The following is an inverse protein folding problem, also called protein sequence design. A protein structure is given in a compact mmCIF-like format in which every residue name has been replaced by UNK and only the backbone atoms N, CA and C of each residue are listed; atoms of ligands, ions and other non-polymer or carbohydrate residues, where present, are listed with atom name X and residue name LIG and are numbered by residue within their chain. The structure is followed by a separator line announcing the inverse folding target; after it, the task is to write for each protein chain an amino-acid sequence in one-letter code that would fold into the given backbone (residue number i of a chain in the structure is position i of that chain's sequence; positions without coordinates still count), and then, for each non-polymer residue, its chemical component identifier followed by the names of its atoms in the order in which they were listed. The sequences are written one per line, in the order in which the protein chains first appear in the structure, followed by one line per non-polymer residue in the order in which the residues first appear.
data_IF_475496041098
#
_entry.id   IF_475496041098
#
_cell.length_a   1.000
_cell.length_b   1.000
_cell.length_c   1.000
_cell.angle_alpha   90.00
_cell.angle_beta   90.00
_cell.angle_gamma   90.00
#
_symmetry.space_group_name_H-M   'P 1'
#
loop_
_entity.id
_entity.type
_entity.pdbx_description
1 polymer ?
#
# COMPACT_ATOMS: atom_id res chain seq x y z
N UNK A 1 -16.76 -17.10 33.39
CA UNK A 1 -16.31 -17.38 31.95
C UNK A 1 -16.15 -16.36 31.21
N UNK A 2 -15.02 -16.17 30.58
CA UNK A 2 -14.95 -14.79 29.72
C UNK A 2 -15.91 -15.69 28.29
N UNK A 3 -16.87 -15.00 27.82
CA UNK A 3 -17.40 -15.48 26.50
C UNK A 3 -16.37 -14.67 25.22
N UNK A 4 -16.20 -15.58 24.27
CA UNK A 4 -15.22 -15.55 23.05
C UNK A 4 -15.78 -13.91 22.28
N UNK A 5 -15.16 -13.23 22.04
CA UNK A 5 -15.86 -11.90 21.26
C UNK A 5 -16.47 -12.31 19.95
N UNK A 6 -17.19 -11.51 19.54
CA UNK A 6 -18.10 -11.95 17.98
C UNK A 6 -17.94 -11.10 17.52
N UNK A 7 -16.98 -11.23 16.48
CA UNK A 7 -16.46 -10.19 15.82
C UNK A 7 -16.49 -10.93 14.12
N UNK A 8 -16.60 -9.96 13.49
CA UNK A 8 -16.76 -9.66 11.62
C UNK A 8 -15.79 -8.42 11.15
N UNK A 9 -14.79 -9.32 10.25
CA UNK A 9 -14.39 -8.41 9.97
C UNK A 9 -14.01 -8.29 8.01
N UNK A 10 -14.73 -7.41 7.50
CA UNK A 10 -14.47 -7.29 5.65
C UNK A 10 -13.63 -6.56 5.20
N UNK A 11 -12.50 -6.89 5.14
CA UNK A 11 -11.63 -5.76 3.49
C UNK A 11 -11.46 -5.58 2.60
N UNK A 12 -11.56 -4.67 2.14
CA UNK A 12 -11.48 -4.53 0.11
C UNK A 12 -10.34 -4.96 0.21
N UNK A 13 -8.82 -4.49 0.16
CA UNK A 13 -7.96 -5.53 -0.01
C UNK A 13 -6.69 -5.24 1.03
N UNK A 14 -5.55 -4.85 0.77
CA UNK A 14 -4.05 -4.87 1.36
C UNK A 14 -4.08 -5.44 3.07
N UNK A 15 -4.71 -6.90 2.88
CA UNK A 15 -5.20 -7.55 4.32
C UNK A 15 -3.93 -7.87 5.11
N UNK A 16 -2.42 -7.86 3.71
CA UNK A 16 -1.13 -8.40 4.02
C UNK A 16 -0.28 -7.24 4.27
N UNK A 17 -1.21 -6.04 3.88
CA UNK A 17 0.10 -4.97 3.56
C UNK A 17 0.04 -4.08 5.38
N UNK A 18 0.95 -3.35 5.53
CA UNK A 18 1.38 -2.82 6.57
C UNK A 18 0.62 -1.85 6.62
N UNK A 19 -0.47 -1.01 6.43
CA UNK A 19 -1.72 -0.70 6.77
C UNK A 19 -2.94 -1.35 7.37
N UNK A 20 -2.77 -2.69 6.89
CA UNK A 20 -4.21 -3.61 7.90
C UNK A 20 -3.49 -4.08 8.99
N UNK A 21 -1.81 -3.99 9.20
CA UNK A 21 -1.24 -4.58 10.75
C UNK A 21 -1.64 -4.59 11.77
N UNK A 22 -2.64 -2.96 12.15
CA UNK A 22 -3.26 -2.60 13.19
C UNK A 22 -4.76 -3.15 12.94
N UNK A 23 -5.49 -3.02 12.72
CA UNK A 23 -6.66 -3.54 12.37
C UNK A 23 -6.66 -5.01 12.72
N UNK A 24 -5.56 -5.71 12.50
CA UNK A 24 -5.26 -7.52 12.77
C UNK A 24 -5.02 -7.50 14.32
N UNK A 25 -3.98 -7.01 14.53
CA UNK A 25 -3.50 -7.10 16.10
C UNK A 25 -4.52 -6.24 17.35
N UNK A 26 -5.60 -5.75 16.65
CA UNK A 26 -6.45 -4.87 17.27
C UNK A 26 -7.90 -6.41 17.36
N UNK A 27 -7.86 -7.11 16.55
CA UNK A 27 -8.94 -7.83 16.52
C UNK A 27 -8.02 -9.41 17.34
N UNK A 28 -7.10 -9.61 16.94
CA UNK A 28 -6.32 -10.69 18.30
C UNK A 28 -5.66 -10.07 19.60
N UNK A 29 -5.99 -8.83 20.12
CA UNK A 29 -6.08 -8.55 21.46
C UNK A 29 -7.50 -8.56 22.09
N UNK A 30 -8.05 -8.85 21.46
CA UNK A 30 -9.85 -9.14 21.70
C UNK A 30 -10.01 -10.31 22.14
N UNK A 31 -9.30 -11.21 21.29
CA UNK A 31 -9.85 -12.58 21.10
C UNK A 31 -8.62 -13.28 22.23
N UNK A 32 -7.51 -13.04 22.30
CA UNK A 32 -6.78 -13.32 23.50
C UNK A 32 -5.33 -13.58 23.05
N UNK A 33 -4.24 -13.76 24.08
CA UNK A 33 -3.06 -14.95 23.56
C UNK A 33 -3.26 -15.76 23.28
N UNK A 34 -3.65 -17.10 23.54
CA UNK A 34 -3.90 -17.91 22.75
C UNK A 34 -5.32 -18.28 22.14
N UNK A 35 -5.77 -17.43 21.40
CA UNK A 35 -6.22 -17.91 20.23
C UNK A 35 -6.14 -18.22 19.28
N UNK A 36 -6.42 -19.50 18.71
CA UNK A 36 -6.12 -20.21 17.57
C UNK A 36 -6.42 -19.79 16.21
N UNK A 37 -6.02 -19.23 15.07
CA UNK A 37 -5.97 -18.69 14.29
C UNK A 37 -6.02 -19.96 12.95
N UNK A 38 -6.83 -19.91 12.27
CA UNK A 38 -7.02 -20.38 10.79
C UNK A 38 -6.80 -19.93 9.61
N UNK A 39 -5.72 -20.21 8.39
CA UNK A 39 -6.25 -19.30 7.26
C UNK A 39 -7.07 -20.30 6.76
N UNK A 40 -8.01 -20.05 5.99
CA UNK A 40 -8.71 -20.86 4.56
C UNK A 40 -8.11 -20.24 3.82
N UNK A 41 -7.69 -21.64 3.03
CA UNK A 41 -6.65 -21.47 1.82
C UNK A 41 -7.17 -22.01 -0.02
N UNK A 42 -8.69 -21.73 0.34
CA UNK A 42 -9.67 -22.00 -0.94
C UNK A 42 -9.24 -21.07 -1.53
N UNK A 43 -9.43 -19.64 -1.69
CA UNK A 43 -9.43 -18.55 -2.45
C UNK A 43 -8.52 -18.62 -3.67
N UNK A 44 -7.31 -19.25 -2.99
CA UNK A 44 -6.31 -19.33 -3.92
C UNK A 44 -6.15 -20.92 -4.57
N UNK A 45 -6.43 -22.12 -3.99
CA UNK A 45 -6.63 -23.49 -3.90
C UNK A 45 -6.28 -24.05 -5.10
N UNK A 46 -6.92 -23.02 -6.66
CA UNK A 46 -7.09 -23.94 -7.65
C UNK A 46 -5.57 -23.28 -8.54
N UNK A 47 -4.02 -22.93 -7.44
CA UNK A 47 -3.20 -22.44 -8.36
C UNK A 47 -2.27 -23.41 -8.41
N UNK A 48 -1.55 -23.99 -8.80
CA UNK A 48 -0.64 -24.56 -8.39
C UNK A 48 0.61 -24.27 -7.42
N UNK A 49 0.75 -22.69 -7.01
CA UNK A 49 1.91 -22.54 -6.09
C UNK A 49 0.67 -22.24 -4.77
N UNK A 50 -0.02 -22.45 -4.76
CA UNK A 50 -1.26 -22.36 -3.51
C UNK A 50 -0.63 -22.42 -1.73
N UNK A 51 0.78 -23.61 -1.74
CA UNK A 51 1.04 -23.90 -1.06
C UNK A 51 1.91 -23.10 -0.35
N UNK A 52 2.56 -22.16 -1.33
CA UNK A 52 3.28 -20.88 -1.90
C UNK A 52 2.62 -19.73 -0.87
N UNK A 53 1.83 -19.85 -1.57
CA UNK A 53 0.61 -18.50 -1.22
C UNK A 53 0.46 -18.25 0.10
N UNK A 54 -0.17 -19.58 1.07
CA UNK A 54 -0.56 -20.38 2.43
C UNK A 54 0.24 -19.92 3.54
N UNK A 55 1.93 -20.34 2.74
CA UNK A 55 2.97 -20.21 3.62
C UNK A 55 3.44 -18.28 3.39
N UNK A 56 3.46 -17.48 2.97
CA UNK A 56 3.65 -16.34 2.85
C UNK A 56 2.30 -15.76 3.40
N UNK A 57 0.85 -15.89 3.45
CA UNK A 57 0.10 -15.39 4.53
C UNK A 57 0.50 -15.80 6.03
N UNK A 58 1.01 -17.21 6.28
CA UNK A 58 1.12 -17.40 7.69
C UNK A 58 2.53 -16.80 8.31
N UNK A 59 3.50 -16.36 7.42
CA UNK A 59 4.75 -15.61 7.76
C UNK A 59 4.38 -14.17 7.84
N UNK A 60 3.59 -13.69 7.11
CA UNK A 60 2.89 -12.85 7.56
C UNK A 60 2.55 -12.22 8.73
N UNK A 61 1.53 -13.07 9.09
CA UNK A 61 1.06 -13.07 10.47
C UNK A 61 1.96 -13.03 11.14
N UNK A 62 2.87 -14.05 11.43
CA UNK A 62 3.61 -14.63 12.46
C UNK A 62 4.85 -13.26 12.78
N UNK A 63 5.17 -12.73 11.34
CA UNK A 63 6.21 -11.50 11.55
C UNK A 63 5.54 -10.40 11.80
N UNK A 64 4.85 -9.81 11.08
CA UNK A 64 4.17 -8.62 10.96
C UNK A 64 2.91 -8.45 12.40
N UNK A 65 2.34 -9.68 12.11
CA UNK A 65 1.01 -9.45 13.94
C UNK A 65 1.75 -10.00 14.49
N UNK A 66 2.52 -10.86 14.72
CA UNK A 66 3.08 -11.87 15.98
C UNK A 66 2.07 -13.00 16.31
N UNK A 67 1.33 -13.50 15.69
CA UNK A 67 0.35 -14.62 15.94
C UNK A 67 0.70 -15.86 14.51
N UNK A 68 0.61 -16.97 15.44
CA UNK A 68 0.83 -18.17 14.50
C UNK A 68 -0.53 -18.45 13.83
N UNK A 69 -0.43 -18.94 12.72
CA UNK A 69 -1.54 -19.15 12.35
C UNK A 69 -1.37 -20.46 11.03
N UNK A 70 -2.75 -21.50 11.17
CA UNK A 70 -2.56 -22.34 10.99
C UNK A 70 -3.40 -22.81 9.26
N UNK A 71 -2.82 -23.51 8.12
CA UNK A 71 -3.24 -23.62 6.75
C UNK A 71 -4.64 -24.31 7.68
N UNK A 72 -6.11 -24.40 6.71
CA UNK A 72 -6.82 -25.01 7.14
C UNK A 72 -6.77 -26.65 6.04
N UNK A 73 -5.99 -26.44 5.22
CA UNK A 73 -5.98 -27.35 4.24
C UNK A 73 -6.96 -27.82 3.51
N UNK A 74 -7.89 -26.99 2.56
CA UNK A 74 -9.05 -26.88 2.40
C UNK A 74 -8.89 -25.81 0.83
N UNK A 75 -7.89 -26.26 -0.05
CA UNK A 75 -7.20 -25.69 -1.42
C UNK A 75 -8.10 -26.00 -2.37
N UNK A 76 -9.26 -27.61 -2.08
CA UNK A 76 -9.61 -27.95 -2.61
C UNK A 76 -11.01 -29.01 -1.90
N UNK A 77 -12.39 -29.14 -2.59
CA UNK A 77 -13.45 -29.90 -1.94
C UNK A 77 -13.93 -31.06 -2.32
N UNK A 78 -13.37 -30.70 -3.68
CA UNK A 78 -14.17 -31.81 -4.71
C UNK A 78 -13.40 -32.78 -4.81
N UNK A 79 -11.76 -33.11 -4.30
CA UNK A 79 -10.78 -34.10 -4.42
C UNK A 79 -11.13 -35.77 -4.13
N UNK A 80 -12.88 -35.79 -3.34
CA UNK A 80 -13.27 -37.21 -3.41
C UNK A 80 -12.44 -37.14 -1.55
N UNK A 81 -11.61 -36.93 -1.32
CA UNK A 81 -10.83 -37.05 0.04
C UNK A 81 -11.75 -36.29 1.15
N UNK A 82 -12.67 -37.09 1.39
CA UNK A 82 -13.77 -36.58 2.33
C UNK A 82 -13.18 -37.17 4.24
N UNK A 83 -11.66 -37.39 4.24
CA UNK A 83 -11.33 -37.52 5.84
C UNK A 83 -10.51 -35.97 5.52
N UNK A 84 -9.59 -35.41 4.72
CA UNK A 84 -8.80 -34.39 4.32
C UNK A 84 -9.96 -33.02 4.73
N UNK A 85 -11.22 -33.33 3.96
CA UNK A 85 -12.10 -31.87 3.78
C UNK A 85 -12.72 -31.85 5.64
N UNK A 86 -13.06 -33.18 6.01
CA UNK A 86 -13.50 -33.19 7.70
C UNK A 86 -12.51 -32.83 8.81
N UNK A 87 -11.59 -32.84 8.05
CA UNK A 87 -10.23 -32.32 9.26
C UNK A 87 -10.07 -31.12 8.71
N UNK A 88 -9.88 -30.26 7.71
CA UNK A 88 -10.03 -29.13 7.45
C UNK A 88 -10.94 -28.31 7.80
N UNK A 89 -12.36 -28.41 7.79
CA UNK A 89 -13.67 -28.07 8.25
C UNK A 89 -13.42 -28.37 10.13
N UNK A 90 -13.29 -29.32 10.37
CA UNK A 90 -12.90 -29.05 12.29
C UNK A 90 -11.81 -28.10 12.00
N UNK A 91 -10.89 -28.10 11.86
CA UNK A 91 -9.84 -26.61 11.70
C UNK A 91 -10.61 -25.25 11.70
N UNK A 92 -11.51 -25.36 10.97
CA UNK A 92 -12.04 -24.13 11.08
C UNK A 92 -13.29 -24.38 12.06
N UNK A 93 -13.89 -24.85 12.28
CA UNK A 93 -14.97 -24.74 13.70
C UNK A 93 -13.83 -24.54 15.21
N UNK A 94 -13.06 -25.14 15.06
CA UNK A 94 -12.22 -25.26 16.76
C UNK A 94 -11.20 -23.55 16.86
N UNK A 95 -11.39 -23.01 15.62
CA UNK A 95 -10.81 -21.81 15.59
C UNK A 95 -11.00 -20.82 15.90
N UNK A 96 -10.39 -19.31 17.27
CA UNK A 96 -10.91 -18.52 17.82
C UNK A 96 -11.30 -17.57 16.34
N UNK A 97 -10.26 -17.40 15.11
CA UNK A 97 -10.21 -16.42 14.21
C UNK A 97 -10.51 -17.36 13.11
N UNK A 98 -10.66 -17.24 11.77
CA UNK A 98 -10.67 -17.47 10.53
C UNK A 98 -10.51 -16.07 9.82
N UNK A 99 -9.60 -16.77 9.20
CA UNK A 99 -9.20 -15.77 7.74
C UNK A 99 -9.02 -16.20 6.58
N UNK A 100 -10.25 -15.78 5.25
CA UNK A 100 -9.67 -16.01 3.79
C UNK A 100 -9.30 -14.92 3.63
N UNK A 101 -8.43 -15.07 1.99
CA UNK A 101 -7.89 -13.78 1.50
C UNK A 101 -8.22 -13.76 -0.16
N UNK A 102 -7.54 -13.15 -1.13
CA UNK A 102 -7.36 -13.05 -2.20
C UNK A 102 -7.35 -14.28 -2.93
N UNK A 103 -7.97 -14.38 -4.30
CA UNK A 103 -8.30 -15.12 -5.13
C UNK A 103 -8.90 -15.55 -6.30
N UNK A 104 -9.78 -16.82 -6.16
CA UNK A 104 -11.32 -16.77 -7.50
C UNK A 104 -12.40 -16.36 -6.52
N UNK A 105 -13.24 -15.74 -6.34
CA UNK A 105 -14.48 -15.85 -5.66
C UNK A 105 -15.39 -17.08 -5.87
N UNK A 106 -15.70 -17.18 -7.22
CA UNK A 106 -15.79 -18.05 -7.68
C UNK A 106 -15.56 -19.91 -7.68
N UNK A 107 -14.30 -19.76 -7.40
CA UNK A 107 -13.91 -20.67 -7.44
C UNK A 107 -14.06 -21.15 -5.39
N UNK A 108 -13.98 -19.83 -4.67
CA UNK A 108 -14.14 -20.33 -3.55
C UNK A 108 -15.28 -20.58 -2.93
N UNK A 109 -16.51 -20.08 -3.98
CA UNK A 109 -18.34 -20.43 -3.69
C UNK A 109 -18.45 -21.94 -4.22
N UNK A 110 -17.86 -22.28 -5.16
CA UNK A 110 -17.73 -23.90 -6.08
C UNK A 110 -16.98 -24.72 -4.75
N UNK A 111 -16.36 -24.38 -3.90
CA UNK A 111 -15.80 -25.31 -3.11
C UNK A 111 -16.25 -25.18 -1.60
N UNK A 112 -17.00 -24.10 -1.33
CA UNK A 112 -17.74 -23.92 -0.18
C UNK A 112 -19.49 -24.14 -0.12
N UNK A 113 -19.87 -24.49 -0.97
CA UNK A 113 -21.27 -23.78 -1.11
C UNK A 113 -22.04 -25.43 -0.73
N UNK A 114 -21.29 -26.25 -0.60
CA UNK A 114 -21.99 -27.89 -0.50
C UNK A 114 -21.09 -27.99 0.77
N UNK A 115 -20.46 -27.49 1.24
CA UNK A 115 -19.61 -28.08 2.80
C UNK A 115 -20.29 -27.81 3.89
N UNK A 116 -20.13 -27.74 5.18
CA UNK A 116 -20.17 -27.43 6.39
C UNK A 116 -18.98 -26.33 6.96
N UNK A 117 -18.31 -25.38 5.89
CA UNK A 117 -17.69 -24.70 5.74
C UNK A 117 -18.41 -22.86 6.27
N UNK A 118 -20.20 -22.92 5.55
CA UNK A 118 -20.66 -21.79 5.96
C UNK A 118 -21.28 -21.91 7.07
N UNK A 119 -21.45 -22.95 7.68
CA UNK A 119 -22.27 -23.22 8.95
C UNK A 119 -21.59 -22.84 9.79
N UNK A 120 -20.33 -23.48 9.91
CA UNK A 120 -18.97 -23.09 10.88
C UNK A 120 -18.50 -21.57 10.85
N UNK A 121 -18.57 -20.61 10.28
CA UNK A 121 -18.50 -19.40 9.67
C UNK A 121 -19.70 -18.45 10.68
N UNK A 122 -20.65 -19.16 9.99
CA UNK A 122 -21.90 -18.54 11.09
C UNK A 122 -22.02 -18.89 11.99
N UNK A 123 -21.73 -19.93 12.60
CA UNK A 123 -21.34 -20.63 13.97
C UNK A 123 -20.69 -19.37 15.11
N UNK A 124 -19.58 -18.92 14.27
CA UNK A 124 -18.26 -17.95 15.33
C UNK A 124 -19.12 -16.76 15.00
N UNK A 125 -20.13 -16.55 14.39
CA UNK A 125 -20.83 -15.03 14.50
C UNK A 125 -21.90 -15.02 15.35
N UNK A 126 -22.35 -16.51 15.10
CA UNK A 126 -23.13 -16.58 16.46
C UNK A 126 -22.94 -16.48 18.19
N UNK A 127 -21.67 -17.37 17.99
CA UNK A 127 -21.30 -18.33 19.68
C UNK A 127 -19.76 -17.76 19.72
N UNK A 128 -19.54 -16.77 19.21
CA UNK A 128 -18.46 -16.52 19.74
C UNK A 128 -16.58 -16.78 18.58
N UNK A 129 -15.84 -16.09 17.91
CA UNK A 129 -14.43 -16.18 17.55
C UNK A 129 -15.01 -14.89 16.49
N UNK A 130 -13.71 -14.74 15.69
CA UNK A 130 -13.90 -13.94 14.94
C UNK A 130 -13.93 -14.66 13.14
N UNK A 131 -14.06 -13.91 12.41
CA UNK A 131 -14.53 -14.11 10.98
C UNK A 131 -14.33 -12.35 10.17
N UNK A 132 -12.38 -13.13 9.32
CA UNK A 132 -11.86 -12.05 8.71
C UNK A 132 -11.58 -12.33 7.14
N UNK A 133 -12.48 -11.65 6.43
CA UNK A 133 -12.74 -12.21 5.06
C UNK A 133 -12.27 -10.79 4.41
N UNK A 134 -10.98 -11.15 3.38
CA UNK A 134 -10.70 -9.84 2.24
C UNK A 134 -10.72 -10.49 0.72
N UNK A 135 -11.25 -9.17 -0.16
CA UNK A 135 -10.83 -9.38 -1.71
C UNK A 135 -11.62 -10.51 -2.61
N UNK A 136 -11.73 -11.65 -2.63
CA UNK A 136 -12.06 -12.79 -2.96
C UNK A 136 -13.13 -13.17 -2.02
N UNK A 137 -12.41 -13.36 -1.41
CA UNK A 137 -13.02 -14.01 -0.26
C UNK A 137 -14.24 -13.22 0.41
N UNK A 138 -14.24 -12.35 0.41
CA UNK A 138 -15.22 -11.23 0.97
C UNK A 138 -16.42 -11.19 0.07
N UNK A 139 -15.98 -11.21 -1.15
CA UNK A 139 -17.10 -11.17 -2.37
C UNK A 139 -18.22 -12.62 -1.92
N UNK A 140 -17.66 -13.75 -1.23
CA UNK A 140 -18.36 -14.55 -0.88
C UNK A 140 -19.61 -14.85 0.18
N UNK A 141 -19.39 -13.28 1.25
CA UNK A 141 -20.57 -13.22 2.39
C UNK A 141 -21.34 -13.21 1.95
N UNK A 142 -22.24 -12.57 0.90
CA UNK A 142 -23.09 -11.78 0.95
C UNK A 142 -24.31 -12.78 0.42
N UNK A 143 -25.37 -12.28 0.24
CA UNK A 143 -26.37 -12.80 -0.30
C UNK A 143 -26.10 -13.24 -1.52
N UNK A 144 -25.72 -12.27 -2.51
CA UNK A 144 -25.07 -12.77 -4.06
C UNK A 144 -24.03 -11.89 -3.88
N UNK A 145 -22.80 -12.95 -5.00
CA UNK A 145 -21.71 -12.31 -5.16
C UNK A 145 -21.67 -12.30 -6.86
N UNK A 146 -20.57 -11.24 -6.97
CA UNK A 146 -20.39 -11.34 -8.71
C UNK A 146 -18.76 -11.92 -8.98
N UNK A 147 -19.46 -12.50 -10.00
CA UNK A 147 -18.28 -13.65 -10.82
C UNK A 147 -17.21 -12.38 -11.58
N UNK A 148 -16.37 -12.20 -10.50
CA UNK A 148 -15.65 -10.85 -11.34
C UNK A 148 -14.66 -11.40 -12.95
N UNK A 149 -13.92 -12.40 -12.80
CA UNK A 149 -13.17 -12.81 -13.32
C UNK A 149 -13.77 -13.20 -14.65
N UNK A 150 -15.03 -13.87 -14.45
CA UNK A 150 -15.99 -14.43 -15.69
C UNK A 150 -16.11 -13.25 -16.48
N UNK A 151 -16.46 -12.27 -15.82
CA UNK A 151 -17.30 -10.99 -16.28
C UNK A 151 -16.21 -10.34 -16.95
N UNK A 152 -14.90 -10.03 -15.95
CA UNK A 152 -13.94 -9.01 -16.60
C UNK A 152 -13.22 -9.53 -17.33
N UNK A 153 -12.62 -10.43 -17.16
CA UNK A 153 -11.53 -11.14 -17.88
C UNK A 153 -12.11 -12.20 -19.12
N UNK A 154 -13.17 -12.21 -19.03
CA UNK A 154 -13.44 -13.82 -20.03
C UNK A 154 -14.58 -12.93 -21.06
N UNK A 155 -15.09 -12.16 -20.49
CA UNK A 155 -16.45 -11.10 -21.28
C UNK A 155 -17.72 -11.75 -20.88
N UNK A 156 -18.26 -12.58 -20.25
CA UNK A 156 -19.46 -13.03 -19.69
C UNK A 156 -20.63 -11.46 -19.39
N UNK A 157 -21.53 -12.02 -19.57
CA UNK A 157 -22.37 -10.81 -18.97
C UNK A 157 -22.88 -10.84 -17.81
N UNK A 158 -22.47 -9.40 -17.52
CA UNK A 158 -22.49 -8.93 -16.25
C UNK A 158 -24.06 -9.62 -15.15
N UNK A 159 -24.02 -10.78 -13.95
CA UNK A 159 -25.05 -11.22 -13.64
C UNK A 159 -24.42 -11.77 -12.00
N UNK A 160 -25.61 -12.29 -10.89
CA UNK A 160 -25.17 -12.27 -10.40
C UNK A 160 -24.88 -13.93 -9.98
N UNK A 161 -24.13 -14.28 -9.19
CA UNK A 161 -24.33 -15.61 -8.38
C UNK A 161 -24.48 -15.63 -6.77
N UNK A 162 -25.45 -17.05 -6.43
CA UNK A 162 -25.45 -17.08 -5.21
C UNK A 162 -24.47 -17.36 -4.36
N UNK A 163 -24.83 -16.37 -3.26
CA UNK A 163 -23.35 -15.85 -2.11
C UNK A 163 -23.57 -17.21 -1.15
N UNK A 164 -23.09 -17.08 -0.37
CA UNK A 164 -22.94 -17.95 1.08
C UNK A 164 -24.03 -17.57 2.06
N UNK A 165 -24.42 -16.53 2.07
CA UNK A 165 -25.19 -15.58 2.75
C UNK A 165 -24.67 -15.69 4.28
N UNK A 166 -23.73 -15.60 4.91
CA UNK A 166 -23.41 -15.72 6.21
C UNK A 166 -23.17 -14.34 6.54
N UNK A 167 -23.88 -13.59 5.92
CA UNK A 167 -24.04 -12.17 6.68
C UNK A 167 -25.72 -11.80 6.90
N UNK A 168 -25.97 -12.69 6.93
CA UNK A 168 -27.15 -13.27 6.81
C UNK A 168 -27.90 -12.89 8.56
N UNK A 169 -26.54 -13.81 9.17
CA UNK A 169 -26.74 -14.20 10.60
C UNK A 169 -26.12 -12.80 11.44
N UNK A 170 -25.69 -11.23 10.75
CA UNK A 170 -25.66 -9.47 11.43
C UNK A 170 -26.64 -9.18 10.54
N UNK A 171 -27.51 -9.69 10.24
CA UNK A 171 -28.93 -9.10 9.35
C UNK A 171 -28.34 -8.36 8.20
N UNK A 172 -27.51 -8.96 7.61
CA UNK A 172 -27.11 -7.87 6.35
C UNK A 172 -27.31 -8.51 5.08
N UNK A 173 -28.53 -8.11 4.38
CA UNK A 173 -29.01 -8.34 3.22
C UNK A 173 -28.02 -7.84 2.17
N UNK A 174 -26.97 -7.86 1.91
CA UNK A 174 -25.89 -7.37 0.62
C UNK A 174 -25.13 -7.94 -0.26
N UNK A 175 -24.71 -7.44 -1.26
CA UNK A 175 -23.74 -7.71 -2.19
C UNK A 175 -22.43 -7.13 -2.01
N UNK A 176 -21.72 -7.81 -1.28
CA UNK A 176 -20.07 -6.95 -0.88
C UNK A 176 -19.14 -6.84 -2.18
N UNK A 177 -18.63 -5.98 -2.31
CA UNK A 177 -17.44 -5.50 -3.41
C UNK A 177 -16.56 -4.59 -2.90
N UNK A 178 -15.24 -5.93 -3.04
CA UNK A 178 -14.31 -5.14 -2.69
C UNK A 178 -13.25 -4.48 -3.60
N UNK A 179 -12.38 -3.64 -3.06
CA UNK A 179 -11.91 -2.81 -4.21
C UNK A 179 -12.30 -1.92 -5.29
N UNK A 180 -13.18 -1.25 -4.13
CA UNK A 180 -14.50 -0.39 -4.52
C UNK A 180 -13.72 0.78 -5.33
N UNK A 181 -12.72 1.34 -4.93
CA UNK A 181 -11.71 2.42 -5.45
C UNK A 181 -10.97 2.31 -6.56
N UNK A 182 -10.38 0.91 -6.93
CA UNK A 182 -9.71 0.50 -7.88
C UNK A 182 -9.56 1.21 -9.11
N UNK A 183 -8.04 1.44 -8.93
CA UNK A 183 -8.21 2.55 -10.02
C UNK A 183 -6.74 1.92 -11.51
N UNK A 184 -6.77 0.70 -11.19
CA UNK A 184 -5.70 0.21 -12.31
C UNK A 184 -5.83 0.30 -13.37
N UNK A 185 -7.13 0.49 -13.86
CA UNK A 185 -7.44 -0.07 -15.35
C UNK A 185 -7.13 1.24 -16.52
N UNK A 186 -6.21 2.50 -15.83
CA UNK A 186 -5.36 3.19 -16.51
C UNK A 186 -6.62 4.11 -17.38
N UNK A 187 -6.81 3.49 -18.42
CA UNK A 187 -7.66 4.00 -19.66
C UNK A 187 -8.99 3.34 -19.83
N UNK A 188 -9.21 3.36 -18.27
CA UNK A 188 -11.01 2.07 -18.55
C UNK A 188 -11.48 2.22 -17.20
N UNK A 189 -12.74 2.71 -16.60
CA UNK A 189 -12.99 2.31 -15.21
C UNK A 189 -12.59 0.66 -14.93
N UNK A 190 -12.11 1.07 -13.82
CA UNK A 190 -11.71 -0.54 -12.72
C UNK A 190 -12.25 -0.45 -11.84
N UNK A 191 -13.04 0.58 -10.96
CA UNK A 191 -13.88 0.56 -10.11
C UNK A 191 -15.07 -0.42 -9.76
N UNK A 192 -14.93 -0.59 -8.28
CA UNK A 192 -15.96 -1.75 -8.02
C UNK A 192 -15.75 -3.20 -8.82
N UNK A 193 -14.38 -3.64 -8.25
CA UNK A 193 -13.51 -5.02 -8.19
C UNK A 193 -13.66 -5.48 -10.15
N UNK A 194 -13.12 -4.26 -10.54
CA UNK A 194 -12.85 -3.82 -12.03
C UNK A 194 -14.64 -4.43 -12.66
N UNK A 195 -15.47 -4.43 -12.46
CA UNK A 195 -16.61 -3.82 -13.17
C UNK A 195 -16.81 -2.99 -14.06
N UNK A 196 -16.63 -1.71 -13.32
CA UNK A 196 -16.49 -0.10 -14.06
C UNK A 196 -18.17 -0.23 -13.62
N UNK A 197 -18.39 1.62 -13.24
CA UNK A 197 -19.85 2.02 -13.67
C UNK A 197 -20.72 1.55 -13.89
N UNK A 198 -20.35 1.19 -15.53
CA UNK A 198 -21.58 0.68 -16.54
C UNK A 198 -22.24 -0.70 -16.17
N UNK A 199 -21.45 -1.54 -15.39
CA UNK A 199 -21.64 -2.94 -15.35
C UNK A 199 -22.37 -2.74 -14.20
N UNK A 200 -21.64 -2.15 -13.13
CA UNK A 200 -22.89 -2.14 -11.80
C UNK A 200 -23.86 -1.70 -11.87
N UNK A 201 -23.93 -0.83 -12.31
CA UNK A 201 -25.81 -0.46 -13.31
C UNK A 201 -26.23 -0.92 -13.69
N UNK A 202 -25.92 -1.93 -14.84
CA UNK A 202 -27.00 -2.93 -15.11
C UNK A 202 -27.03 -3.79 -13.95
N UNK A 203 -26.18 -4.09 -12.77
CA UNK A 203 -26.35 -5.28 -11.97
C UNK A 203 -27.25 -4.69 -10.99
N UNK A 204 -27.05 -3.70 -10.35
CA UNK A 204 -27.92 -3.10 -9.40
C UNK A 204 -29.41 -3.33 -9.37
N UNK A 205 -30.34 -3.00 -10.59
CA UNK A 205 -31.73 -3.51 -10.55
C UNK A 205 -32.10 -5.19 -10.85
N UNK A 206 -30.98 -6.03 -10.62
CA UNK A 206 -31.06 -7.62 -10.79
C UNK A 206 -30.86 -8.26 -9.27
N UNK A 207 -29.89 -7.05 -8.29
CA UNK A 207 -30.09 -7.46 -6.80
C UNK A 207 -31.85 -8.12 -6.30
N UNK A 208 -31.22 -8.83 -5.27
CA UNK A 208 -32.71 -9.59 -4.59
C UNK A 208 -33.42 -8.25 -3.48
N UNK A 209 -34.88 -8.34 -3.64
CA UNK A 209 -35.64 -7.73 -3.37
C UNK A 209 -35.15 -7.44 -1.32
N UNK A 210 -34.47 -6.11 -0.85
CA UNK A 210 -34.11 -5.06 -0.28
C UNK A 210 -32.31 -5.50 0.17
N UNK A 211 -31.78 -6.23 -0.66
CA UNK A 211 -30.47 -6.40 -1.36
C UNK A 211 -29.74 -4.66 -1.89
N UNK A 212 -28.54 -4.61 -0.94
CA UNK A 212 -27.55 -3.45 -1.50
C UNK A 212 -26.75 -3.92 -1.56
N UNK A 213 -25.66 -3.08 -2.33
CA UNK A 213 -23.93 -3.41 -2.60
C UNK A 213 -23.59 -2.42 -1.20
N UNK A 214 -22.92 -3.59 -0.87
CA UNK A 214 -21.74 -3.26 0.18
C UNK A 214 -20.19 -2.58 -0.57
N UNK A 215 -20.10 -2.09 -0.54
CA UNK A 215 -18.47 -1.64 -1.40
C UNK A 215 -17.29 -1.38 -0.39
N UNK A 216 -15.87 -1.92 -0.09
CA UNK A 216 -14.87 -1.34 0.64
C UNK A 216 -13.60 -1.03 -0.14
N UNK A 217 -13.00 0.32 0.11
CA UNK A 217 -12.16 0.28 -0.70
C UNK A 217 -11.09 -0.68 -0.54
N UNK A 218 -9.81 -0.25 -1.28
CA UNK A 218 -8.67 -0.63 -0.76
C UNK A 218 -7.88 -0.49 0.31
N UNK A 219 -7.37 -1.23 0.82
CA UNK A 219 -6.95 -0.94 2.26
C UNK A 219 -7.35 -0.50 3.13
N UNK A 220 -8.63 -0.81 3.19
CA UNK A 220 -9.96 -0.35 4.44
C UNK A 220 -10.21 -1.79 4.20
N UNK A 221 -11.31 -1.78 5.37
CA UNK A 221 -12.23 -2.66 5.99
C UNK A 221 -13.14 -2.11 7.25
N UNK A 222 -14.02 -2.75 7.50
CA UNK A 222 -15.23 -2.86 8.15
C UNK A 222 -14.96 -3.74 9.62
N UNK A 223 -14.78 -3.25 10.79
CA UNK A 223 -14.68 -4.03 11.75
C UNK A 223 -15.91 -4.04 12.68
N UNK A 224 -16.85 -5.18 12.61
CA UNK A 224 -17.85 -4.91 13.36
C UNK A 224 -17.52 -5.94 14.72
N UNK A 225 -18.35 -5.27 15.88
CA UNK A 225 -18.40 -5.93 17.27
C UNK A 225 -19.65 -6.06 17.48
N UNK A 226 -20.35 -7.61 17.01
CA UNK A 226 -21.60 -8.15 17.58
C UNK A 226 -22.03 -8.40 18.94
N UNK A 227 -20.81 -7.89 19.60
CA UNK A 227 -21.74 -8.21 21.27
C UNK A 227 -21.97 -6.67 21.91
N UNK A 228 -20.93 -5.20 20.89
CA UNK A 228 -21.28 -3.88 21.12
C UNK A 228 -22.51 -3.19 20.13
N UNK A 229 -22.45 -4.11 19.35
CA UNK A 229 -23.67 -3.63 18.01
C UNK A 229 -22.88 -2.14 17.40
N UNK A 230 -21.64 -2.25 16.89
CA UNK A 230 -20.67 -1.15 16.44
C UNK A 230 -19.67 -1.51 15.19
N UNK A 231 -20.37 -1.01 14.08
CA UNK A 231 -19.10 -1.19 13.41
C UNK A 231 -17.65 -0.12 13.12
N UNK A 232 -16.31 -0.22 13.02
CA UNK A 232 -15.41 0.82 12.65
C UNK A 232 -14.81 0.65 11.53
N UNK A 233 -14.63 1.92 10.36
CA UNK A 233 -14.12 1.87 9.35
C UNK A 233 -12.69 2.12 9.73
N UNK A 234 -11.67 0.96 9.55
CA UNK A 234 -10.20 0.86 9.59
C UNK A 234 -9.80 1.26 8.05
N UNK A 235 -8.29 1.02 7.89
CA UNK A 235 -7.67 1.77 7.24
C UNK A 235 -7.74 2.97 6.60
N UNK A 236 -7.28 3.07 5.06
CA UNK A 236 -6.87 4.02 4.88
C UNK A 236 -8.31 5.19 3.93
N UNK A 237 -9.41 4.10 3.44
CA UNK A 237 -10.42 4.88 1.85
C UNK A 237 -11.82 4.67 2.84
N UNK A 238 -12.70 4.33 2.18
CA UNK A 238 -13.79 4.49 3.03
C UNK A 238 -14.93 2.68 2.94
N UNK A 239 -16.10 3.15 3.78
CA UNK A 239 -16.72 2.00 2.96
C UNK A 239 -18.29 2.52 2.84
N UNK A 240 -18.85 1.44 1.25
CA UNK A 240 -19.81 3.01 0.70
C UNK A 240 -20.66 2.20 0.80
N UNK A 241 -22.27 1.98 1.18
CA UNK A 241 -23.75 1.71 0.53
C UNK A 241 -23.97 2.35 -0.47
N UNK A 242 -24.21 1.48 -1.08
CA UNK A 242 -24.98 1.92 -2.78
C UNK A 242 -26.23 1.23 -2.98
N UNK A 243 -27.43 1.98 -3.33
CA UNK A 243 -28.68 1.81 -3.40
C UNK A 243 -29.04 2.27 -5.07
N UNK A 244 -29.44 1.63 -5.57
CA UNK A 244 -30.03 2.16 -6.50
C UNK A 244 -29.50 3.59 -7.26
N UNK A 245 -28.02 3.35 -7.41
CA UNK A 245 -27.23 4.21 -7.81
C UNK A 245 -26.64 5.54 -7.00
N UNK A 246 -27.21 5.51 -6.02
CA UNK A 246 -26.83 6.43 -4.89
C UNK A 246 -25.96 5.87 -3.96
N UNK A 247 -25.13 6.44 -3.21
CA UNK A 247 -24.34 5.96 -2.45
C UNK A 247 -23.54 7.09 -1.32
N UNK A 248 -24.20 6.43 -0.28
CA UNK A 248 -23.12 6.34 1.29
C UNK A 248 -22.09 6.46 1.26
N UNK A 249 -20.97 6.93 1.69
CA UNK A 249 -19.58 7.00 2.09
C UNK A 249 -19.86 7.36 3.95
N UNK A 250 -18.67 6.10 4.01
CA UNK A 250 -18.30 6.49 6.00
C UNK A 250 -17.25 6.12 5.76
N UNK A 251 -15.92 7.20 5.62
CA UNK A 251 -14.81 6.96 5.93
C UNK A 251 -14.40 6.80 7.04
N UNK A 252 -12.89 5.90 6.53
CA UNK A 252 -11.92 5.62 8.22
C UNK A 252 -11.92 6.57 9.24
N UNK A 253 -11.61 5.54 10.41
CA UNK A 253 -11.84 6.25 11.27
C UNK A 253 -13.09 6.23 12.29
N UNK A 254 -14.38 6.28 11.59
CA UNK A 254 -15.54 6.12 11.94
C UNK A 254 -16.08 5.17 12.49
N UNK A 255 -16.73 5.17 13.45
CA UNK A 255 -17.36 3.94 14.48
C UNK A 255 -19.09 4.37 14.73
N UNK A 256 -19.50 3.43 13.79
CA UNK A 256 -21.58 3.59 13.58
C UNK A 256 -21.92 2.28 13.98
N UNK A 257 -23.39 2.69 14.41
CA UNK A 257 -24.14 1.46 15.05
C UNK A 257 -24.23 0.25 13.44
N UNK A 258 -24.05 -0.63 13.92
CA UNK A 258 -24.17 -1.80 12.90
C UNK A 258 -25.90 -1.68 12.14
N UNK A 259 -26.52 -1.25 12.84
CA UNK A 259 -28.07 -0.75 11.71
C UNK A 259 -28.03 -0.13 10.99
N UNK A 260 -26.43 1.06 10.98
CA UNK A 260 -27.05 2.19 10.13
C UNK A 260 -25.98 0.84 8.72
N UNK A 261 -25.42 0.16 9.00
CA UNK A 261 -25.34 -0.95 7.42
C UNK A 261 -26.22 -1.65 7.50
N UNK A 262 -26.89 -2.22 8.18
CA UNK A 262 -28.39 -2.85 7.91
C UNK A 262 -29.81 -2.15 7.49
N UNK A 263 -29.73 -1.06 8.04
CA UNK A 263 -31.26 -0.04 7.15
C UNK A 263 -30.54 0.14 6.15
N UNK A 264 -29.03 0.03 5.11
CA UNK A 264 -29.01 0.48 4.29
C UNK A 264 -28.63 1.91 3.73
N UNK A 265 -27.85 2.20 4.70
CA UNK A 265 -27.51 3.99 5.22
C UNK A 265 -28.49 4.83 5.73
N UNK A 266 -29.63 4.59 6.01
CA UNK A 266 -30.61 5.50 6.30
C UNK A 266 -30.18 5.61 7.66
N UNK A 267 -30.56 7.42 7.88
CA UNK A 267 -30.11 7.94 9.20
C UNK A 267 -28.83 7.88 9.20
N UNK A 268 -27.81 7.44 8.34
CA UNK A 268 -26.07 8.34 7.79
C UNK A 268 -26.08 9.58 7.17
N UNK A 269 -25.61 10.75 7.78
CA UNK A 269 -25.23 11.91 7.42
C UNK A 269 -24.35 11.56 6.12
N UNK A 270 -24.61 12.27 4.91
CA UNK A 270 -24.45 12.17 3.87
C UNK A 270 -23.09 12.94 4.02
N UNK A 271 -21.71 12.72 4.02
CA UNK A 271 -20.31 13.32 3.82
C UNK A 271 -20.43 14.46 2.45
N UNK A 272 -20.61 15.73 2.78
CA UNK A 272 -20.39 16.78 1.81
C UNK A 272 -18.81 16.88 1.25
N UNK A 273 -18.62 15.50 0.57
CA UNK A 273 -17.50 15.66 -0.39
C UNK A 273 -18.09 15.48 -1.85
N UNK A 274 -17.75 16.17 -2.57
CA UNK A 274 -18.36 16.71 -4.01
C UNK A 274 -18.59 15.99 -4.92
N UNK A 275 -19.63 15.82 -5.60
CA UNK A 275 -20.05 15.17 -6.78
C UNK A 275 -19.35 15.98 -8.07
N UNK A 276 -18.08 15.19 -8.25
CA UNK A 276 -17.65 15.41 -9.41
C UNK A 276 -18.49 14.93 -10.64
N UNK A 277 -19.13 16.11 -11.38
CA UNK A 277 -19.48 15.79 -12.59
C UNK A 277 -18.35 15.88 -13.21
N UNK A 278 -18.43 14.97 -14.00
CA UNK A 278 -17.82 14.80 -15.71
C UNK A 278 -18.05 15.80 -16.45
N UNK A 279 -17.28 16.72 -16.40
CA UNK A 279 -17.61 18.22 -17.41
C UNK A 279 -16.71 19.25 -17.57
N UNK A 280 -15.40 18.30 -17.89
CA UNK A 280 -13.99 19.62 -18.37
C UNK A 280 -13.52 18.52 -19.22
N UNK A 281 -13.12 18.11 -20.78
CA UNK A 281 -12.07 18.52 -21.63
C UNK A 281 -11.90 19.55 -21.77
N UNK A 282 -10.67 19.77 -21.58
CA UNK A 282 -10.01 21.00 -21.98
C UNK A 282 -9.71 21.37 -23.31
N UNK A 283 -11.05 22.16 -24.12
CA UNK A 283 -10.26 22.91 -24.89
C UNK A 283 -9.18 24.07 -25.19
N UNK A 284 -8.72 23.92 -25.80
CA UNK A 284 -7.19 24.93 -26.73
C UNK A 284 -8.22 26.14 -26.37
N UNK A 285 -7.52 27.16 -25.90
CA UNK A 285 -7.50 28.42 -26.52
C UNK A 285 -6.59 29.18 -25.59
N UNK A 286 -5.84 29.87 -26.20
CA UNK A 286 -4.27 30.78 -26.14
C UNK A 286 -4.96 32.78 -26.14
N UNK A 287 -4.80 32.92 -25.20
CA UNK A 287 -4.84 34.53 -24.63
C UNK A 287 -4.34 34.88 -23.47
N UNK A 288 -2.78 35.77 -23.91
CA UNK A 288 -1.94 36.32 -23.54
C UNK A 288 -2.65 37.58 -22.43
N UNK A 289 -1.48 37.96 -21.94
CA UNK A 289 -1.42 39.19 -20.38
C UNK A 289 -2.16 40.27 -20.23
N UNK A 290 -2.02 40.57 -19.23
CA UNK A 290 -0.84 40.83 -18.15
C UNK A 290 -0.67 42.19 -17.06
N UNK A 291 -0.39 41.64 -15.68
CA UNK A 291 -0.24 43.09 -15.10
C UNK A 291 -0.47 42.81 -13.71
N UNK A 292 0.69 42.59 -12.87
CA UNK A 292 1.17 43.94 -11.94
C UNK A 292 0.49 43.77 -10.80
N UNK A 293 0.66 43.72 -9.39
CA UNK A 293 2.16 44.02 -8.78
C UNK A 293 1.85 44.41 -7.42
N UNK A 294 3.16 43.76 -6.41
CA UNK A 294 3.04 44.45 -5.47
C UNK A 294 2.53 43.78 -3.74
N UNK A 295 3.73 43.48 -3.30
CA UNK A 295 3.98 43.63 -1.73
C UNK A 295 3.32 43.35 -0.74
N UNK A 296 3.99 42.34 0.29
CA UNK A 296 3.20 42.19 1.50
C UNK A 296 4.55 40.96 2.26
N UNK A 297 5.46 41.62 2.83
CA UNK A 297 5.82 40.88 3.96
C UNK A 297 5.15 40.26 5.04
N UNK A 298 5.23 38.85 5.15
CA UNK A 298 4.58 38.87 6.00
C UNK A 298 5.50 37.49 7.40
N UNK A 299 5.92 37.41 8.24
CA UNK A 299 7.17 36.88 8.57
C UNK A 299 6.88 35.18 9.05
N UNK A 300 7.61 34.42 8.71
CA UNK A 300 7.13 32.83 8.79
C UNK A 300 7.16 32.23 10.76
N UNK A 301 5.59 31.53 9.94
CA UNK A 301 5.83 30.59 11.13
C UNK A 301 5.70 29.44 10.50
N UNK A 302 7.32 28.71 11.32
CA UNK A 302 7.47 27.87 11.00
C UNK A 302 6.21 26.44 11.18
N UNK A 303 5.45 26.36 10.18
CA UNK A 303 4.18 25.02 10.60
C UNK A 303 5.59 23.86 10.56
N UNK A 304 5.43 23.01 11.05
CA UNK A 304 5.81 21.92 11.19
C UNK A 304 5.26 21.26 10.11
N UNK A 305 5.22 20.58 9.42
CA UNK A 305 4.43 19.99 8.46
C UNK A 305 4.50 17.95 9.33
N UNK A 306 2.72 18.05 9.00
CA UNK A 306 2.55 16.74 9.89
C UNK A 306 3.82 15.56 8.67
N UNK A 307 4.42 14.84 9.66
CA UNK A 307 4.76 13.39 8.94
C UNK A 307 3.94 12.93 8.07
N UNK A 308 4.80 12.76 6.73
CA UNK A 308 4.30 12.40 5.20
C UNK A 308 3.50 11.04 5.58
N UNK A 309 1.98 10.88 5.24
CA UNK A 309 1.96 9.51 5.88
C UNK A 309 1.95 8.71 4.62
N UNK A 310 2.76 7.53 4.78
CA UNK A 310 3.23 6.44 3.97
C UNK A 310 2.11 5.86 3.86
N UNK A 311 1.65 5.66 2.83
CA UNK A 311 0.14 5.31 2.65
C UNK A 311 0.27 4.08 1.41
N UNK A 312 1.27 4.03 0.67
CA UNK A 312 1.51 3.29 -0.46
C UNK A 312 3.22 2.88 -0.69
N UNK A 313 3.35 2.13 -1.25
CA UNK A 313 4.72 1.55 -1.64
C UNK A 313 5.48 2.69 -2.84
N UNK A 314 4.12 2.99 -3.44
CA UNK A 314 4.59 4.22 -4.78
C UNK A 314 4.93 5.69 -3.74
N UNK A 315 4.25 6.03 -2.92
CA UNK A 315 4.56 7.23 -1.79
C UNK A 315 5.69 6.99 -1.06
N UNK A 316 5.87 5.63 -0.30
CA UNK A 316 7.20 5.23 -0.33
C UNK A 316 8.58 5.49 -0.88
N UNK A 317 8.71 4.83 -2.01
CA UNK A 317 9.49 5.44 -2.74
C UNK A 317 9.65 6.82 -3.09
N UNK A 318 8.68 7.72 -3.44
CA UNK A 318 8.71 8.99 -3.65
C UNK A 318 9.24 9.51 -2.66
N UNK A 319 9.22 9.23 -1.62
CA UNK A 319 9.89 9.82 -0.25
C UNK A 319 10.88 9.71 -0.12
N UNK A 320 11.62 8.47 -0.09
CA UNK A 320 12.93 8.17 -0.38
C UNK A 320 13.55 8.45 -1.13
N UNK A 321 12.90 8.50 -2.47
CA UNK A 321 13.77 9.59 -3.53
C UNK A 321 14.28 10.81 -3.07
N UNK A 322 13.22 11.51 -2.89
CA UNK A 322 13.53 12.81 -2.33
C UNK A 322 14.17 12.89 -1.55
N UNK A 323 14.37 12.22 -0.08
CA UNK A 323 15.34 11.84 0.93
C UNK A 323 16.77 12.02 0.10
N UNK A 324 16.93 11.08 -1.05
CA UNK A 324 18.23 10.40 -1.22
C UNK A 324 18.74 11.86 -2.24
N UNK A 325 17.90 12.55 -2.98
CA UNK A 325 18.27 13.84 -3.95
C UNK A 325 18.72 14.68 -2.64
N UNK A 326 17.80 14.82 -1.88
CA UNK A 326 18.30 15.94 -0.37
C UNK A 326 19.61 15.87 0.34
N UNK A 327 19.98 14.32 0.21
CA UNK A 327 20.90 14.09 0.70
C UNK A 327 22.45 13.96 -0.18
N UNK A 328 22.25 13.64 -1.87
CA UNK A 328 22.91 13.84 -2.36
C UNK A 328 23.44 15.21 -2.93
N UNK A 329 22.59 16.34 -3.13
CA UNK A 329 22.67 17.81 -2.86
C UNK A 329 23.52 18.13 -2.09
N UNK A 330 23.18 17.56 -0.14
CA UNK A 330 24.16 18.12 0.41
C UNK A 330 25.57 17.15 0.65
N UNK A 331 25.74 16.46 -0.44
CA UNK A 331 27.23 15.57 -0.10
C UNK A 331 26.96 14.76 0.80
N UNK A 332 25.85 14.60 1.71
CA UNK A 332 25.89 13.57 3.10
C UNK A 332 25.33 12.06 2.45
N UNK A 333 26.49 11.73 2.59
CA UNK A 333 26.50 10.01 2.00
C UNK A 333 26.01 9.18 2.90
N UNK A 334 26.05 9.45 3.94
CA UNK A 334 25.22 8.79 5.70
C UNK A 334 24.01 8.70 5.05
N UNK A 335 23.19 9.98 5.12
CA UNK A 335 21.93 10.21 4.47
C UNK A 335 21.40 9.68 2.68
N UNK A 336 22.35 9.47 2.05
CA UNK A 336 21.47 9.03 1.19
C UNK A 336 21.83 7.24 1.02
N UNK A 337 22.73 6.48 1.99
CA UNK A 337 22.89 5.25 2.39
C UNK A 337 21.16 5.25 3.24
N UNK A 338 20.87 6.05 4.17
CA UNK A 338 20.15 5.34 4.84
C UNK A 338 18.55 5.69 4.03
N UNK A 339 18.85 6.21 2.80
CA UNK A 339 16.98 6.72 2.13
C UNK A 339 17.31 5.25 1.41
N UNK A 340 18.36 4.63 0.93
CA UNK A 340 18.34 3.62 0.34
C UNK A 340 17.69 2.64 0.69
N UNK A 341 18.48 2.17 1.90
CA UNK A 341 17.85 1.00 3.02
C UNK A 341 16.87 1.75 3.50
N UNK A 342 15.79 2.39 3.56
CA UNK A 342 14.52 2.94 4.17
C UNK A 342 13.74 2.11 2.78
N UNK A 343 14.15 2.41 1.31
CA UNK A 343 13.54 2.56 0.58
C UNK A 343 13.13 0.80 0.02
N UNK A 344 14.39 0.23 1.14
CA UNK A 344 14.82 -1.43 0.89
C UNK A 344 13.55 -2.17 1.29
N UNK A 345 14.02 -1.54 3.08
CA UNK A 345 12.66 -1.93 4.04
C UNK A 345 11.65 -2.08 3.71
N UNK A 346 11.01 -1.17 2.89
CA UNK A 346 9.76 -0.63 2.48
C UNK A 346 9.18 -1.67 1.06
N UNK A 347 9.89 -1.82 0.23
CA UNK A 347 9.98 -2.68 -0.60
C UNK A 347 9.79 -4.29 0.08
N UNK A 348 10.83 -4.71 1.14
CA UNK A 348 10.79 -6.08 2.00
C UNK A 348 9.05 -6.12 2.51
N UNK A 349 8.28 -4.35 3.46
CA UNK A 349 7.07 -4.63 4.12
C UNK A 349 6.17 -4.68 3.34
N UNK A 350 6.08 -4.24 1.69
CA UNK A 350 5.15 -4.08 0.96
C UNK A 350 4.84 -5.62 -0.13
N UNK A 351 6.00 -5.71 -0.02
CA UNK A 351 6.48 -7.40 -1.10
C UNK A 351 5.71 -8.21 -0.54
N UNK A 352 4.79 -8.13 0.89
CA UNK A 352 3.29 -8.93 1.23
C UNK A 352 1.91 -9.03 0.86
N UNK A 353 2.12 -7.46 0.35
CA UNK A 353 0.88 -6.94 -0.26
C UNK A 353 0.76 -7.68 -1.33
N UNK A 354 -0.88 -8.20 -1.10
CA UNK A 354 -1.38 -9.41 -2.80
C UNK A 354 -1.81 -8.47 -3.86
N UNK A 355 -2.19 -7.10 -3.87
CA UNK A 355 -2.37 -6.39 -4.56
C UNK A 355 -1.02 -6.65 -6.11
N UNK A 356 -1.69 -6.72 -6.99
CA UNK A 356 -0.72 -7.17 -8.26
C UNK A 356 -0.76 -5.53 -8.91
N UNK A 357 -0.29 -4.87 -8.19
CA UNK A 357 0.42 -3.14 -8.64
C UNK A 357 1.88 -3.49 -9.21
N UNK A 358 2.09 -2.76 -10.19
CA UNK A 358 3.49 -2.23 -10.86
C UNK A 358 4.37 -1.15 -9.83
N UNK A 359 3.90 -1.25 -8.73
CA UNK A 359 4.57 -0.30 -7.67
C UNK A 359 6.05 -0.58 -6.76
N UNK A 360 5.59 -2.31 -7.37
CA UNK A 360 7.46 -3.21 -6.40
C UNK A 360 8.10 -2.94 -7.85
N UNK A 361 7.90 -3.01 -8.95
CA UNK A 361 8.60 -2.91 -9.69
C UNK A 361 9.48 -1.11 -10.20
N UNK A 362 8.54 -0.40 -9.97
CA UNK A 362 8.92 0.80 -9.93
C UNK A 362 9.82 1.26 -8.93
N UNK A 363 9.42 0.73 -7.53
CA UNK A 363 9.76 0.67 -6.26
C UNK A 363 11.48 0.16 -6.28
N UNK A 364 11.76 -1.05 -7.04
CA UNK A 364 12.91 -1.64 -7.22
C UNK A 364 13.61 -1.20 -8.01
N UNK A 365 13.12 0.10 -9.00
CA UNK A 365 13.53 0.66 -10.84
C UNK A 365 14.28 2.01 -9.67
N UNK A 366 13.48 2.85 -8.77
CA UNK A 366 13.68 3.71 -7.96
C UNK A 366 15.29 3.16 -7.49
N UNK A 367 15.17 2.22 -6.80
CA UNK A 367 16.36 1.75 -5.32
C UNK A 367 17.54 1.10 -6.74
N UNK A 368 17.08 0.80 -7.62
CA UNK A 368 18.56 0.81 -8.76
C UNK A 368 18.84 1.89 -9.29
N UNK A 369 17.95 3.05 -9.95
CA UNK A 369 18.68 4.39 -10.02
C UNK A 369 19.42 4.81 -8.48
N UNK A 370 18.67 5.04 -7.36
CA UNK A 370 19.41 5.68 -6.46
C UNK A 370 21.07 5.09 -5.85
N UNK A 371 21.17 3.53 -6.28
CA UNK A 371 22.63 2.89 -6.37
C UNK A 371 23.19 2.95 -7.02
N UNK A 372 23.02 3.40 -8.50
CA UNK A 372 23.75 3.92 -9.86
C UNK A 372 24.07 5.34 -9.05
N UNK A 373 23.46 6.27 -9.17
CA UNK A 373 23.44 7.44 -8.86
C UNK A 373 24.73 7.89 -7.67
N UNK A 374 24.22 6.84 -6.36
CA UNK A 374 25.32 7.09 -5.13
C UNK A 374 27.02 6.34 -5.39
N UNK A 375 26.97 5.10 -6.48
CA UNK A 375 28.25 5.02 -7.18
C UNK A 375 29.04 6.13 -8.06
N UNK A 376 27.83 6.94 -8.74
CA UNK A 376 28.27 7.67 -9.61
C UNK A 376 29.29 9.01 -8.67
N UNK A 377 28.37 9.27 -7.61
CA UNK A 377 28.86 10.34 -6.77
C UNK A 377 30.45 9.53 -6.17
N UNK A 378 30.24 8.39 -5.51
CA UNK A 378 31.68 7.86 -4.92
C UNK A 378 32.78 8.07 -6.25
N UNK A 379 32.36 7.39 -7.38
CA UNK A 379 33.36 7.77 -8.29
C UNK A 379 34.08 9.21 -8.49
N UNK A 380 33.26 10.00 -8.34
CA UNK A 380 33.40 11.50 -8.54
C UNK A 380 34.48 12.04 -7.28
N UNK A 381 33.88 11.35 -6.29
CA UNK A 381 34.46 12.37 -4.84
C UNK A 381 35.83 10.66 -4.71
N UNK A 382 36.41 10.10 -5.39
CA UNK A 382 37.40 8.92 -5.09
C UNK A 382 38.53 9.28 -6.10
N UNK A 383 38.29 10.38 -6.90
CA UNK A 383 39.34 10.85 -8.03
C UNK A 383 40.14 11.47 -6.83
N UNK A 384 41.58 11.48 -7.10
CA UNK A 384 42.89 11.96 -6.56
C UNK A 384 42.42 13.46 -6.73
N UNK A 385 42.37 14.53 -5.82
CA UNK A 385 42.12 15.58 -5.48
C UNK A 385 43.33 16.38 -6.63
N UNK A 386 44.64 15.35 -6.71
CA UNK A 386 45.38 16.20 -7.41
C UNK A 386 45.61 15.64 -8.61
N UNK A 387 45.02 14.69 -9.34
CA UNK A 387 44.34 14.41 -10.76
C UNK A 387 43.25 15.76 -11.46
N UNK A 388 42.61 15.73 -10.22
CA UNK A 388 41.49 17.20 -10.92
C UNK A 388 42.27 18.37 -10.82
N UNK A 389 43.28 18.34 -10.04
CA UNK A 389 43.77 19.87 -9.45
C UNK A 389 45.14 19.83 -10.59
N UNK A 390 45.69 18.93 -10.57
CA UNK A 390 46.99 18.66 -10.91
C UNK A 390 47.10 19.65 -12.49
N UNK A 391 46.95 19.68 -13.54
CA UNK A 391 46.47 20.16 -14.64
C UNK A 391 46.92 22.05 -14.12
N UNK A 392 46.08 22.43 -13.75
CA UNK A 392 45.35 23.76 -13.25
C UNK A 392 46.47 24.38 -12.21
N UNK A 393 47.32 23.43 -11.42
CA UNK A 393 47.94 24.18 -10.27
C UNK A 393 49.44 24.03 -11.22
N UNK A 394 49.88 22.82 -12.05
CA UNK A 394 50.88 22.67 -12.69
C UNK A 394 51.22 24.02 -13.53
N UNK A 395 50.05 24.41 -14.26
CA UNK A 395 50.01 26.10 -15.28
C UNK A 395 50.44 27.17 -14.32
N UNK A 396 49.78 26.87 -13.01
CA UNK A 396 49.52 28.57 -12.20
C UNK A 396 51.22 28.67 -11.97
N UNK A 397 52.04 26.93 -11.22
CA UNK A 397 53.40 27.20 -11.41
C UNK A 397 54.35 27.58 -12.49
N UNK A 398 54.44 26.82 -13.19
CA UNK A 398 54.66 27.61 -14.41
C UNK A 398 54.88 28.89 -15.17
N UNK A 399 54.13 29.68 -14.83
CA UNK A 399 53.28 30.82 -14.82
C UNK A 399 54.47 31.87 -13.73
N UNK A 400 53.80 31.22 -12.27
CA UNK A 400 54.98 31.53 -11.52
C UNK A 400 56.66 31.53 -11.67
N UNK A 401 56.92 30.84 -12.28
CA UNK A 401 58.21 30.33 -12.56
C UNK A 401 59.02 31.60 -13.41
N UNK A 402 57.93 31.50 -14.64
CA UNK A 402 58.51 32.67 -15.94
C UNK A 402 58.18 34.06 -15.23
N UNK A 403 57.38 34.29 -13.78
CA UNK A 403 57.49 35.55 -13.24
C UNK A 403 58.77 35.84 -12.30
N UNK A 404 59.24 34.39 -12.00
CA UNK A 404 60.71 34.48 -11.17
C UNK A 404 61.79 34.86 -12.06
N UNK A 405 61.50 34.08 -12.78
CA UNK A 405 62.80 34.33 -13.99
C UNK A 405 63.02 35.81 -15.18
N UNK A 406 61.95 36.86 -14.96
CA UNK A 406 61.47 37.83 -15.12
C UNK A 406 61.97 39.00 -14.14
N UNK A 407 62.03 38.13 -12.81
CA UNK A 407 62.16 39.12 -11.52
C UNK A 407 61.24 39.71 -11.09
N UNK A 408 60.13 39.57 -12.13
CA UNK A 408 59.03 40.11 -11.52
C UNK A 408 58.26 39.32 -9.87
N UNK A 409 58.88 39.56 -9.17
CA UNK A 409 58.84 38.57 -7.73
C UNK A 409 57.45 38.92 -7.31
N UNK A 410 56.48 40.33 -7.12
CA UNK A 410 55.33 40.55 -6.83
C UNK A 410 54.19 39.76 -7.45
N UNK A 411 54.43 39.33 -8.63
CA UNK A 411 53.80 38.55 -9.25
C UNK A 411 53.74 36.96 -9.15
N UNK A 412 54.98 36.82 -8.60
CA UNK A 412 55.16 35.14 -8.27
C UNK A 412 54.97 35.53 -6.97
N UNK A 413 55.10 35.90 -5.93
CA UNK A 413 54.27 36.34 -4.63
C UNK A 413 52.59 35.79 -4.52
N UNK A 414 52.15 36.92 -5.74
CA UNK A 414 50.76 36.79 -5.78
C UNK A 414 50.07 35.61 -5.94
N UNK A 415 50.85 34.92 -7.30
CA UNK A 415 50.37 33.86 -6.91
C UNK A 415 50.43 32.57 -6.33
N UNK A 416 51.61 32.00 -5.48
CA UNK A 416 51.75 31.64 -4.16
C UNK A 416 50.56 31.78 -3.29
N UNK A 417 50.56 33.13 -2.81
CA UNK A 417 49.16 33.51 -1.98
C UNK A 417 48.20 33.05 -2.60
N UNK A 418 47.53 33.13 -3.63
CA UNK A 418 46.05 32.95 -4.11
C UNK A 418 46.33 31.61 -4.61
N UNK A 419 46.92 30.68 -4.37
CA UNK A 419 47.57 29.24 -4.03
C UNK A 419 47.14 28.96 -2.59
N UNK A 420 47.82 28.89 -2.05
CA UNK A 420 47.55 29.50 -0.52
C UNK A 420 45.99 29.35 0.17
N UNK A 421 45.39 30.21 -0.24
CA UNK A 421 44.18 31.07 -0.02
C UNK A 421 43.07 29.86 -0.76
N UNK A 422 43.70 28.84 -1.53
CA UNK A 422 43.00 27.85 -2.12
C UNK A 422 42.94 26.81 -1.90
N UNK A 423 44.02 26.86 -0.31
CA UNK A 423 44.39 25.36 0.21
C UNK A 423 45.44 24.64 -0.24
N UNK A 424 46.47 25.05 -1.19
CA UNK A 424 47.13 24.55 -1.84
C UNK A 424 48.55 25.41 -1.62
N UNK A 425 49.41 24.43 -0.58
CA UNK A 425 50.38 25.13 -0.12
C UNK A 425 51.41 24.46 -1.66
N UNK A 426 52.19 25.68 -1.69
CA UNK A 426 53.60 25.55 -2.52
C UNK A 426 54.70 25.42 -1.58
N UNK A 427 55.66 24.69 -2.33
CA UNK A 427 56.93 24.37 -1.59
C UNK A 427 58.02 24.30 -2.62
N UNK A 428 59.12 25.57 -2.37
CA UNK A 428 60.16 25.42 -3.89
C UNK A 428 61.16 24.84 -2.99
N UNK A 429 61.40 23.64 -4.03
CA UNK A 429 62.21 22.85 -3.82
C UNK A 429 63.91 22.94 -4.31
N UNK A 430 65.18 21.86 -4.54
CA UNK A 430 66.21 22.52 -5.29
C UNK A 430 65.87 21.80 -6.65
N UNK A 431 64.63 20.74 -6.85
CA UNK A 431 64.16 20.40 -8.22
C UNK A 431 63.23 20.97 -8.74
N UNK A 432 62.50 22.09 -8.36
CA UNK A 432 61.28 22.61 -8.57
C UNK A 432 60.37 23.14 -7.37
N UNK A 433 59.19 23.55 -7.67
CA UNK A 433 57.99 23.86 -7.14
C UNK A 433 56.94 22.19 -6.88
N UNK A 434 57.22 21.97 -5.20
CA UNK A 434 55.83 20.71 -4.88
C UNK A 434 54.92 21.56 -4.70
N UNK A 435 53.95 20.87 -4.62
CA UNK A 435 52.77 20.81 -3.76
C UNK A 435 51.56 20.13 -3.07
N UNK A 436 50.92 20.81 -2.13
CA UNK A 436 50.29 19.81 -1.53
C UNK A 436 48.77 20.39 -0.77
N UNK A 437 47.68 19.87 -0.74
CA UNK A 437 46.35 20.01 -0.67
C UNK A 437 46.22 20.03 0.92
N UNK A 438 46.13 21.18 1.56
CA UNK A 438 45.77 21.41 2.85
C UNK A 438 44.64 22.01 3.68
N UNK A 439 44.00 21.15 3.17
CA UNK A 439 42.26 20.94 3.31
C UNK A 439 41.53 20.18 2.96
N UNK A 440 41.09 18.94 3.55
CA UNK A 440 40.45 17.91 3.02
C UNK A 440 39.39 17.68 4.77
#
# INVERSE_FOLDING_TARGET
MTTTPRILAIMGSGETAPTMNAPHRAIFERLGADAKAVLLDTPFGFQENAPILAAKAIEYFRDAIGREVEAAGLTRTDTGDMVAIERGVARVRSADWVFAGPGSPTFALDQWKNTSVPDALADKLRSGGAVVFSSAAALTLGKVTVPVYEIYKVGVDPHWLEGLDVLAEVGLDVAVIPHYDNAEGGNHDTRFCYLGERRLAMLEPTLPAGCFVLGIDEHTGVVMDLDTDTAEIVGKGAVTIRRNGESVRIESGQTIPIDTLRSGGEGAQPSTSGHVTDADAPGSDLGLTPGRSVSGKQQGAITREAPEVVDSLASAAKLHETAFDTALDARDADGAVAAILELESAIVEWSRDTLQSDDVDRARTALRSMIVRLGAAATEGVRDVRDVLGPVVEAALAARLIARSEKAFAVSDAIRDQLAAAGIEVRDTPEGAEWLVTGG
#
